data_IF_554544564197
#
_entry.id   IF_554544564197
#
_cell.length_a   1.000
_cell.length_b   1.000
_cell.length_c   1.000
_cell.angle_alpha   90.00
_cell.angle_beta   90.00
_cell.angle_gamma   90.00
#
_symmetry.space_group_name_H-M   'P 1'
#
loop_
_entity.id
_entity.type
_entity.pdbx_description
1 polymer ?
#
# COMPACT_ATOMS: atom_id res chain seq x y z
N UNK A 1 8.00 -23.66 7.71
CA UNK A 1 9.34 -23.38 7.93
C UNK A 1 9.45 -23.39 9.35
N UNK A 2 10.43 -23.54 10.24
CA UNK A 2 10.63 -23.67 11.47
C UNK A 2 11.02 -22.42 11.28
N UNK A 3 11.60 -21.96 12.85
CA UNK A 3 12.57 -20.78 13.27
C UNK A 3 14.01 -21.12 12.22
N UNK A 4 14.29 -19.90 12.06
CA UNK A 4 15.52 -19.30 11.48
C UNK A 4 16.37 -17.74 11.84
N UNK A 5 16.64 -17.90 13.15
CA UNK A 5 17.35 -17.01 14.11
C UNK A 5 18.62 -16.18 13.71
N UNK A 6 19.22 -16.82 12.46
CA UNK A 6 20.03 -16.33 11.82
C UNK A 6 20.36 -15.81 10.35
N UNK A 7 18.69 -15.96 10.21
CA UNK A 7 18.60 -15.56 9.02
C UNK A 7 18.65 -13.90 8.55
N UNK A 8 19.71 -13.51 7.48
CA UNK A 8 19.81 -12.28 7.69
C UNK A 8 18.95 -11.26 6.59
N UNK A 9 18.76 -12.36 5.19
CA UNK A 9 18.26 -12.20 3.99
C UNK A 9 17.28 -12.80 3.32
N UNK A 10 16.39 -12.73 2.62
CA UNK A 10 15.36 -13.54 2.08
C UNK A 10 15.91 -13.54 0.67
N UNK A 11 16.27 -13.73 -0.38
CA UNK A 11 16.78 -13.26 -1.67
C UNK A 11 15.44 -13.27 -2.41
N UNK A 12 15.78 -13.07 -3.90
CA UNK A 12 14.55 -12.88 -4.76
C UNK A 12 13.88 -14.12 -4.81
N UNK A 13 13.17 -14.62 -5.40
CA UNK A 13 12.08 -15.58 -5.51
C UNK A 13 12.24 -16.98 -4.93
N UNK A 14 12.93 -16.34 -3.17
CA UNK A 14 13.45 -17.62 -2.36
C UNK A 14 12.39 -18.85 -2.01
N UNK A 15 11.01 -18.39 -2.38
CA UNK A 15 9.88 -18.85 -1.60
C UNK A 15 8.84 -19.33 -3.12
N UNK A 16 9.32 -18.42 -4.03
CA UNK A 16 8.47 -17.94 -5.20
C UNK A 16 8.62 -19.16 -6.39
N UNK A 17 7.87 -19.86 -6.58
CA UNK A 17 8.44 -21.09 -7.58
C UNK A 17 6.66 -21.35 -8.47
N UNK A 18 7.70 -20.49 -10.20
CA UNK A 18 6.35 -21.49 -10.84
C UNK A 18 7.20 -21.74 -12.12
N UNK A 19 6.78 -23.08 -12.54
CA UNK A 19 7.38 -24.12 -13.24
C UNK A 19 6.30 -23.95 -14.09
N UNK A 20 6.54 -23.48 -15.24
CA UNK A 20 5.23 -23.38 -16.82
C UNK A 20 6.30 -24.79 -17.33
N UNK A 21 5.17 -26.07 -17.20
CA UNK A 21 5.65 -27.08 -17.90
C UNK A 21 4.92 -26.75 -19.47
N UNK A 22 5.36 -27.62 -20.25
CA UNK A 22 5.18 -27.76 -21.55
C UNK A 22 3.47 -27.67 -21.66
N UNK A 23 3.19 -28.54 -20.81
CA UNK A 23 1.51 -28.80 -20.96
C UNK A 23 0.17 -27.49 -20.57
N UNK A 24 1.05 -26.41 -19.70
CA UNK A 24 0.38 -25.17 -19.40
C UNK A 24 -0.03 -25.22 -17.99
N UNK A 25 0.57 -26.26 -17.22
CA UNK A 25 0.58 -26.18 -15.56
C UNK A 25 1.22 -25.46 -14.79
N UNK A 26 1.09 -24.05 -13.91
CA UNK A 26 1.86 -23.52 -13.22
C UNK A 26 1.69 -24.31 -12.29
N UNK A 27 3.05 -24.44 -11.42
CA UNK A 27 2.62 -24.79 -9.86
C UNK A 27 3.59 -23.54 -8.82
N UNK A 28 2.61 -23.14 -8.21
CA UNK A 28 2.82 -22.22 -7.15
C UNK A 28 2.89 -23.00 -6.15
N UNK A 29 3.58 -21.90 -4.71
CA UNK A 29 4.29 -21.94 -3.44
C UNK A 29 2.90 -22.44 -2.55
N UNK A 30 2.10 -23.03 -3.02
CA UNK A 30 0.11 -23.55 -2.34
C UNK A 30 0.47 -24.25 -0.71
N UNK A 31 1.09 -25.27 -0.72
CA UNK A 31 1.82 -25.58 0.95
C UNK A 31 2.26 -24.71 1.84
N UNK A 32 3.16 -23.44 1.63
CA UNK A 32 3.48 -22.98 2.66
C UNK A 32 2.34 -22.02 3.11
N UNK A 33 2.18 -22.64 4.54
CA UNK A 33 1.23 -21.97 5.67
C UNK A 33 2.03 -21.04 6.45
N UNK A 34 3.26 -21.18 6.31
CA UNK A 34 3.73 -20.29 7.86
C UNK A 34 5.40 -20.64 7.72
N UNK A 35 5.90 -19.21 7.93
CA UNK A 35 7.18 -19.32 8.38
C UNK A 35 7.38 -18.55 9.54
N UNK A 36 8.62 -19.66 10.57
CA UNK A 36 8.92 -19.11 11.82
C UNK A 36 9.58 -17.89 12.13
N UNK A 37 10.42 -17.97 12.89
CA UNK A 37 10.74 -16.69 13.53
C UNK A 37 12.14 -16.34 12.56
N UNK A 38 11.93 -14.95 12.31
CA UNK A 38 12.38 -14.51 11.11
C UNK A 38 13.64 -13.01 11.63
N UNK A 39 13.31 -12.65 12.68
CA UNK A 39 13.06 -11.80 13.71
C UNK A 39 15.10 -10.21 13.22
N UNK A 40 15.82 -11.35 12.89
CA UNK A 40 16.84 -11.11 12.55
C UNK A 40 17.10 -10.34 10.45
N UNK A 41 15.90 -10.57 9.68
CA UNK A 41 16.26 -10.34 8.94
C UNK A 41 15.83 -9.03 8.63
N UNK A 42 16.80 -8.30 7.26
CA UNK A 42 17.08 -6.88 7.06
C UNK A 42 16.31 -6.69 5.64
N UNK A 43 16.40 -7.72 4.89
CA UNK A 43 16.14 -7.63 3.64
C UNK A 43 15.01 -8.62 2.55
N UNK A 44 14.09 -8.78 2.23
CA UNK A 44 13.04 -9.49 1.93
C UNK A 44 13.10 -8.83 0.57
N UNK A 45 13.55 -10.13 -0.79
CA UNK A 45 14.21 -9.90 -1.86
C UNK A 45 12.79 -9.59 -2.95
N UNK A 46 12.53 -9.65 -4.28
CA UNK A 46 12.19 -9.28 -5.37
C UNK A 46 10.75 -11.16 -4.99
N UNK A 47 9.44 -10.53 -5.14
CA UNK A 47 8.98 -12.35 -5.14
C UNK A 47 9.23 -13.36 -4.75
N UNK A 48 9.94 -12.73 -3.30
CA UNK A 48 10.21 -13.88 -2.94
C UNK A 48 9.22 -14.70 -2.09
N UNK A 49 8.19 -14.21 -1.76
CA UNK A 49 6.94 -14.81 -1.33
C UNK A 49 5.49 -15.09 -2.48
N UNK A 50 6.30 -14.56 -3.99
CA UNK A 50 5.26 -14.24 -4.61
C UNK A 50 3.94 -15.32 -4.80
N UNK A 51 3.06 -15.29 -4.91
CA UNK A 51 1.85 -16.52 -5.21
C UNK A 51 2.01 -17.70 -3.82
N UNK A 52 2.40 -17.10 -2.77
CA UNK A 52 2.24 -18.46 -1.70
C UNK A 52 0.58 -17.96 -1.17
N UNK A 53 -0.40 -18.94 -1.66
CA UNK A 53 -1.29 -18.00 -1.47
C UNK A 53 -1.99 -18.69 -0.20
N UNK A 54 -1.32 -19.63 0.73
CA UNK A 54 -1.36 -20.05 1.41
C UNK A 54 -0.72 -20.00 2.97
N UNK A 55 0.04 -18.99 2.80
CA UNK A 55 0.84 -18.17 3.59
C UNK A 55 0.35 -17.48 4.67
N UNK A 56 -0.54 -17.49 5.90
CA UNK A 56 -0.92 -17.02 6.76
C UNK A 56 -0.24 -16.29 7.72
N UNK A 57 0.87 -16.93 8.20
CA UNK A 57 1.73 -16.81 9.27
C UNK A 57 3.10 -16.37 8.74
N UNK A 58 3.55 -15.36 9.13
CA UNK A 58 5.16 -15.06 8.73
C UNK A 58 5.98 -14.19 10.31
N UNK A 59 6.63 -14.48 10.72
CA UNK A 59 7.79 -14.36 11.63
C UNK A 59 7.69 -12.87 11.49
N UNK A 60 8.44 -12.27 12.63
CA UNK A 60 8.56 -10.54 12.96
C UNK A 60 9.40 -10.28 12.14
N UNK A 61 9.31 -8.67 11.77
CA UNK A 61 9.50 -8.26 10.17
C UNK A 61 10.15 -6.59 11.37
N UNK A 62 10.42 -6.84 12.32
CA UNK A 62 10.47 -5.46 13.22
C UNK A 62 12.22 -5.05 12.41
N UNK A 63 12.72 -5.91 11.95
CA UNK A 63 14.52 -5.02 11.92
C UNK A 63 14.12 -5.40 10.16
N UNK A 64 13.23 -5.74 9.80
CA UNK A 64 13.30 -5.34 7.91
C UNK A 64 13.37 -4.19 7.19
N UNK A 65 14.24 -3.48 6.73
CA UNK A 65 14.10 -2.53 6.38
C UNK A 65 14.06 -2.43 4.44
N UNK A 66 13.40 -3.63 4.05
CA UNK A 66 13.15 -3.40 2.24
C UNK A 66 12.21 -4.69 2.47
N UNK A 67 11.44 -4.45 1.81
CA UNK A 67 10.33 -5.53 1.23
C UNK A 67 10.56 -5.47 -0.51
N UNK A 68 10.91 -5.64 -1.23
CA UNK A 68 11.14 -5.87 -2.56
C UNK A 68 9.71 -6.14 -3.65
N UNK A 69 9.89 -5.84 -5.03
CA UNK A 69 8.57 -6.18 -5.77
C UNK A 69 8.25 -7.12 -5.76
N UNK A 70 6.81 -6.86 -5.44
CA UNK A 70 5.86 -8.37 -5.52
C UNK A 70 6.43 -9.37 -4.25
N UNK A 71 7.16 -8.89 -3.61
CA UNK A 71 7.78 -9.72 -2.65
C UNK A 71 6.09 -10.75 -1.74
N UNK A 72 5.47 -9.99 -1.37
CA UNK A 72 4.01 -11.23 -1.05
C UNK A 72 3.01 -11.01 -1.94
N UNK A 73 2.77 -10.51 -3.09
CA UNK A 73 2.04 -10.27 -4.40
C UNK A 73 1.59 -11.76 -4.40
N UNK A 74 -0.19 -11.80 -4.69
CA UNK A 74 -1.08 -12.56 -4.01
C UNK A 74 -0.71 -13.88 -3.08
N UNK A 75 0.23 -13.39 -1.80
CA UNK A 75 -0.60 -13.80 -0.46
C UNK A 75 -1.36 -14.11 -0.12
N UNK A 76 -2.32 -14.51 -1.16
CA UNK A 76 -3.92 -14.27 0.12
C UNK A 76 -4.66 -14.55 0.82
N UNK A 77 -3.86 -15.21 1.91
CA UNK A 77 -4.12 -15.77 3.02
C UNK A 77 -3.63 -14.84 4.45
N UNK A 78 -2.46 -14.00 4.08
CA UNK A 78 -1.87 -13.33 4.82
C UNK A 78 -3.17 -12.24 5.06
N UNK A 79 -3.18 -11.90 6.50
CA UNK A 79 -4.23 -11.40 6.91
C UNK A 79 -3.49 -10.28 8.40
N UNK A 80 -1.76 -10.62 8.61
CA UNK A 80 -1.65 -9.62 9.76
C UNK A 80 0.12 -10.14 8.89
N UNK A 81 0.82 -9.11 9.73
CA UNK A 81 2.47 -8.93 10.15
C UNK A 81 2.61 -8.07 11.17
N UNK A 82 3.50 -8.42 11.66
CA UNK A 82 4.19 -7.44 12.78
C UNK A 82 4.54 -6.04 12.16
N UNK A 83 4.63 -5.31 13.04
CA UNK A 83 5.07 -3.76 13.07
C UNK A 83 6.36 -3.70 12.27
N UNK A 84 6.20 -2.79 11.09
CA UNK A 84 7.40 -2.64 10.46
C UNK A 84 8.55 -1.33 11.11
N UNK A 85 9.10 -1.87 11.96
CA UNK A 85 9.70 -0.94 13.03
C UNK A 85 10.90 0.15 12.16
N UNK A 86 11.74 -0.90 11.52
CA UNK A 86 12.93 -0.18 10.48
C UNK A 86 12.70 -0.04 8.98
N UNK A 87 11.23 -0.23 8.63
CA UNK A 87 11.23 0.08 7.26
C UNK A 87 11.54 1.22 6.54
N UNK A 88 12.32 1.40 5.58
CA UNK A 88 12.63 2.26 4.26
C UNK A 88 11.97 2.44 3.50
N UNK A 89 11.57 1.20 2.87
CA UNK A 89 11.22 0.88 1.48
C UNK A 89 10.29 -0.76 1.45
N UNK A 90 9.04 0.20 0.51
CA UNK A 90 8.21 -0.98 0.51
C UNK A 90 8.00 -1.65 -1.12
N UNK A 91 8.45 -2.42 -1.97
CA UNK A 91 8.24 -2.14 -3.22
C UNK A 91 7.12 -2.06 -3.96
N UNK A 92 7.00 -2.12 -5.63
CA UNK A 92 6.22 -2.38 -6.03
C UNK A 92 5.19 -3.55 -6.03
N UNK A 93 4.24 -3.40 -6.08
CA UNK A 93 3.02 -4.39 -6.20
C UNK A 93 3.61 -6.23 -4.62
N UNK A 94 4.32 -4.92 -3.66
CA UNK A 94 4.75 -5.76 -2.55
C UNK A 94 3.90 -6.89 -2.18
N UNK A 95 2.48 -6.05 -1.82
CA UNK A 95 1.41 -6.94 -1.10
C UNK A 95 0.45 -6.73 -1.81
N UNK A 96 0.60 -6.91 -2.92
CA UNK A 96 -1.03 -7.09 -4.23
C UNK A 96 -2.04 -8.05 -3.95
N UNK A 97 -3.13 -7.85 -3.73
CA UNK A 97 -4.13 -8.53 -3.74
C UNK A 97 -4.05 -9.53 -2.62
N UNK A 98 -3.28 -9.27 -1.04
CA UNK A 98 -2.99 -9.57 0.50
C UNK A 98 -4.20 -9.39 1.30
N UNK A 99 -4.43 -9.99 2.03
CA UNK A 99 -6.08 -10.03 2.63
C UNK A 99 -5.79 -9.08 4.47
N UNK A 100 -4.45 -8.17 4.52
CA UNK A 100 -4.63 -7.32 5.62
C UNK A 100 -5.02 -6.65 5.85
N UNK A 101 -5.19 -6.87 7.33
CA UNK A 101 -6.67 -6.18 8.20
C UNK A 101 -6.11 -4.94 8.67
N UNK A 102 -4.72 -4.58 9.02
CA UNK A 102 -4.17 -3.74 9.45
C UNK A 102 -2.65 -3.95 8.82
N UNK A 103 -2.00 -2.27 8.91
CA UNK A 103 -0.76 -1.90 8.82
C UNK A 103 -0.23 -0.90 9.87
N UNK A 104 1.00 -1.42 10.47
CA UNK A 104 2.00 -0.58 11.22
C UNK A 104 3.52 0.16 10.65
N UNK A 105 3.37 1.01 10.17
CA UNK A 105 4.84 1.72 9.61
C UNK A 105 5.71 2.42 10.83
N UNK A 106 6.38 1.50 10.69
CA UNK A 106 7.18 2.09 12.26
C UNK A 106 8.66 2.98 12.11
N UNK A 107 9.10 2.47 10.36
CA UNK A 107 10.13 3.52 10.14
C UNK A 107 10.16 5.01 9.90
N UNK A 108 11.62 5.60 9.41
CA UNK A 108 11.14 6.81 9.56
C UNK A 108 11.80 6.63 7.89
N UNK A 109 11.37 7.91 7.35
CA UNK A 109 11.59 8.25 5.02
C UNK A 109 11.46 7.21 4.73
N UNK A 110 9.79 6.42 4.96
CA UNK A 110 9.72 5.10 4.01
C UNK A 110 9.11 5.49 3.05
N UNK A 111 9.71 5.24 1.73
CA UNK A 111 9.20 5.13 0.00
C UNK A 111 7.74 3.89 0.30
N UNK A 112 6.88 3.89 -0.64
CA UNK A 112 5.47 3.12 -0.33
C UNK A 112 5.74 2.88 -2.37
N UNK A 113 6.40 1.83 -2.96
CA UNK A 113 5.91 1.83 -3.84
C UNK A 113 4.61 1.94 -4.99
N UNK A 114 5.19 1.57 -6.08
CA UNK A 114 3.28 1.88 -7.03
C UNK A 114 2.56 0.38 -6.99
N UNK A 115 1.18 1.01 -6.67
CA UNK A 115 0.06 -0.74 -6.51
C UNK A 115 1.03 -1.51 -5.12
N UNK A 116 1.52 -0.73 -4.56
CA UNK A 116 2.30 -1.89 -3.43
C UNK A 116 0.91 -2.45 -1.94
N UNK A 117 -0.03 -1.94 -2.20
CA UNK A 117 -1.06 -2.57 -1.78
C UNK A 117 -2.28 -2.40 -2.45
N UNK A 118 -2.41 -2.90 -4.11
CA UNK A 118 -3.41 -2.84 -4.61
C UNK A 118 -4.17 -3.69 -4.10
N UNK A 119 -5.59 -3.66 -4.00
CA UNK A 119 -6.44 -4.93 -3.74
C UNK A 119 -6.21 -5.25 -2.44
N UNK A 120 -5.69 -4.89 -1.46
CA UNK A 120 -5.80 -4.97 -0.19
C UNK A 120 -6.95 -5.22 0.35
N UNK A 121 -8.21 -5.98 -0.06
CA UNK A 121 -9.64 -5.47 0.12
C UNK A 121 -10.38 -5.68 1.44
N UNK A 122 -8.94 -5.76 2.95
CA UNK A 122 -9.33 -5.88 3.86
C UNK A 122 -8.91 -5.16 5.03
N UNK A 123 -7.70 -4.24 4.46
CA UNK A 123 -6.71 -3.38 4.52
C UNK A 123 -8.09 -1.87 4.78
N UNK A 124 -7.97 -2.29 6.58
CA UNK A 124 -9.31 -0.97 6.65
C UNK A 124 -8.32 -0.08 7.47
N UNK A 125 -7.00 0.19 8.48
CA UNK A 125 -6.50 0.87 9.02
C UNK A 125 -4.65 0.90 8.70
N UNK A 126 -4.44 1.92 8.65
CA UNK A 126 -2.66 2.05 8.39
C UNK A 126 -2.78 2.80 9.26
N UNK A 127 -1.47 2.78 10.85
CA UNK A 127 -0.75 3.43 11.39
C UNK A 127 0.63 3.87 11.01
N UNK A 128 0.93 5.14 10.84
CA UNK A 128 2.18 5.66 11.02
C UNK A 128 2.39 6.48 10.11
N UNK A 129 1.48 6.43 9.05
CA UNK A 129 1.92 7.36 7.93
C UNK A 129 2.59 8.65 7.44
N UNK A 130 2.60 9.59 8.91
CA UNK A 130 3.64 10.49 9.12
C UNK A 130 4.85 10.16 8.70
N UNK A 131 5.37 8.72 9.08
CA UNK A 131 7.02 8.64 8.69
C UNK A 131 6.92 8.16 7.04
N UNK A 132 6.02 8.47 6.50
CA UNK A 132 6.20 7.95 4.65
C UNK A 132 6.70 9.55 4.19
N UNK A 133 7.16 9.24 3.40
CA UNK A 133 8.19 10.36 2.76
C UNK A 133 7.47 10.16 0.86
N UNK A 134 7.00 9.31 0.87
CA UNK A 134 7.01 8.48 -0.99
C UNK A 134 5.82 7.85 -0.89
N UNK A 135 4.77 8.04 -1.81
CA UNK A 135 3.30 6.84 -1.88
C UNK A 135 4.00 6.81 -3.54
N UNK A 136 3.43 5.69 -4.08
CA UNK A 136 3.48 5.59 -5.64
C UNK A 136 1.85 5.55 -6.23
N UNK A 137 1.98 5.56 -7.26
CA UNK A 137 0.64 5.07 -8.33
C UNK A 137 0.05 4.07 -7.60
N UNK A 138 -1.14 4.24 -7.60
CA UNK A 138 -2.31 3.37 -6.94
C UNK A 138 -1.96 2.38 -5.98
N UNK A 139 -1.06 3.18 -4.79
CA UNK A 139 -0.45 2.48 -3.55
C UNK A 139 -1.76 1.62 -2.79
N UNK A 140 -2.35 1.87 -2.89
CA UNK A 140 -3.39 1.61 -1.86
C UNK A 140 -4.85 1.65 -2.70
N UNK A 141 -4.76 1.54 -4.05
CA UNK A 141 -6.23 1.81 -4.45
C UNK A 141 -6.71 -0.14 -4.51
N UNK A 142 -8.26 0.26 -4.29
CA UNK A 142 -9.00 -0.85 -3.67
C UNK A 142 -8.92 -1.38 -2.17
N UNK A 143 -8.51 -0.64 -1.25
CA UNK A 143 -7.95 -0.96 -0.31
C UNK A 143 -9.78 -0.54 1.09
N UNK A 144 -9.89 -0.87 1.93
CA UNK A 144 -10.82 -0.71 2.49
C UNK A 144 -10.59 0.12 3.94
N UNK A 145 -9.92 1.31 3.58
CA UNK A 145 -9.46 1.90 4.55
C UNK A 145 -11.17 3.32 4.99
N UNK A 146 -11.09 3.63 6.19
CA UNK A 146 -12.56 4.25 6.43
C UNK A 146 -11.95 5.87 6.70
N UNK A 147 -10.55 5.67 7.39
CA UNK A 147 -9.90 7.06 7.41
C UNK A 147 -8.67 7.10 7.33
N UNK A 148 -7.99 7.96 6.28
CA UNK A 148 -6.27 8.53 6.34
C UNK A 148 -6.19 9.37 7.10
N UNK A 149 -4.92 9.03 7.52
CA UNK A 149 -3.81 10.54 8.72
C UNK A 149 -3.06 10.29 8.91
N UNK A 150 -2.40 11.56 8.76
CA UNK A 150 -1.10 11.97 9.04
C UNK A 150 0.04 11.64 7.69
N UNK A 151 -0.89 11.85 6.30
CA UNK A 151 0.35 12.35 5.45
C UNK A 151 1.29 13.41 5.26
N UNK A 152 1.49 13.45 6.49
CA UNK A 152 1.99 15.30 6.60
C UNK A 152 3.79 15.32 6.48
N UNK A 153 4.28 14.39 5.37
CA UNK A 153 5.44 14.50 4.81
C UNK A 153 5.25 13.85 3.05
N UNK A 154 4.29 14.16 2.73
CA UNK A 154 4.68 13.79 1.03
C UNK A 154 3.78 15.30 0.47
N UNK A 155 4.51 15.84 -0.30
CA UNK A 155 3.83 16.71 -1.43
C UNK A 155 2.99 16.50 -2.21
N UNK A 156 2.82 15.32 -2.98
CA UNK A 156 1.90 15.09 -3.68
C UNK A 156 0.91 13.39 -3.44
N UNK A 157 -0.31 13.69 -3.54
CA UNK A 157 -0.93 12.46 -3.86
C UNK A 157 -0.90 11.99 -5.00
N UNK A 158 -0.06 10.80 -5.38
CA UNK A 158 0.01 10.53 -6.77
C UNK A 158 -1.41 9.78 -7.51
N UNK A 159 -0.87 9.73 -8.88
CA UNK A 159 -2.45 8.84 -9.39
C UNK A 159 -2.66 7.73 -9.02
N UNK A 160 -4.30 7.87 -9.09
CA UNK A 160 -4.94 6.54 -8.46
C UNK A 160 -4.61 5.90 -7.02
N UNK A 161 -3.62 7.46 -6.67
CA UNK A 161 -3.37 6.59 -5.55
C UNK A 161 -4.34 5.74 -3.97
N UNK A 162 -5.47 6.71 -4.11
CA UNK A 162 -6.68 5.88 -2.68
C UNK A 162 -8.30 5.30 -4.03
N UNK A 163 -7.57 5.49 -5.31
CA UNK A 163 -8.72 4.87 -5.95
C UNK A 163 -9.57 3.83 -5.81
N UNK A 164 -11.13 4.05 -5.64
CA UNK A 164 -12.32 2.42 -5.65
C UNK A 164 -11.68 2.15 -4.18
N UNK A 165 -11.25 3.17 -3.45
CA UNK A 165 -11.55 3.04 -1.43
C UNK A 165 -12.94 3.22 -1.38
N UNK A 166 -13.32 2.24 -1.66
CA UNK A 166 -15.16 2.27 -1.31
C UNK A 166 -15.71 3.04 -0.18
N UNK A 167 -15.19 2.74 0.97
CA UNK A 167 -15.66 2.75 2.43
C UNK A 167 -14.89 4.08 2.99
N UNK A 168 -13.38 4.85 2.18
CA UNK A 168 -13.11 5.87 2.70
C UNK A 168 -14.19 7.18 3.07
N UNK A 169 -14.05 7.43 4.08
CA UNK A 169 -15.23 8.97 4.29
C UNK A 169 -14.24 10.22 4.83
N UNK A 170 -12.80 10.57 5.24
CA UNK A 170 -12.30 11.10 5.62
C UNK A 170 -10.45 11.40 5.35
N UNK A 171 -9.91 11.97 4.76
CA UNK A 171 -8.77 12.10 4.43
C UNK A 171 -7.71 13.46 5.23
N UNK A 172 -6.91 13.04 6.43
CA UNK A 172 -6.75 14.52 6.74
C UNK A 172 -5.17 13.95 6.81
N UNK A 173 -4.14 15.74 7.49
CA UNK A 173 -3.12 15.78 6.92
C UNK A 173 -2.52 15.81 6.06
N UNK A 174 -2.85 17.05 5.35
CA UNK A 174 -2.76 17.22 3.63
C UNK A 174 -1.59 18.26 3.54
N UNK A 175 -1.37 18.82 4.82
CA UNK A 175 -0.93 20.62 4.95
C UNK A 175 0.19 20.42 4.06
N UNK A 176 0.73 19.73 3.66
CA UNK A 176 2.06 19.38 2.80
C UNK A 176 2.09 19.21 1.42
N UNK A 177 0.52 19.10 1.28
CA UNK A 177 0.04 18.55 -0.37
C UNK A 177 -0.01 19.69 -1.43
N UNK A 178 0.97 20.08 -2.46
CA UNK A 178 0.47 20.92 -3.34
C UNK A 178 0.14 19.95 -5.09
N UNK A 179 -0.39 18.75 -5.02
CA UNK A 179 -0.99 18.64 -6.05
C UNK A 179 -1.50 16.98 -5.80
N UNK A 180 -3.01 16.98 -6.63
CA UNK A 180 -3.49 15.69 -6.49
C UNK A 180 -3.61 15.14 -7.70
N UNK A 181 -3.53 13.88 -7.59
CA UNK A 181 -2.73 13.27 -9.49
C UNK A 181 -4.44 12.68 -10.73
N UNK A 182 -4.23 12.48 -10.99
CA UNK A 182 -5.21 11.29 -12.12
C UNK A 182 -5.61 10.51 -10.88
N UNK A 183 -7.28 10.83 -10.71
CA UNK A 183 -7.59 9.38 -10.26
C UNK A 183 -7.77 9.33 -8.90
N UNK A 184 -6.86 9.77 -8.06
CA UNK A 184 -6.45 9.85 -6.70
C UNK A 184 -7.22 9.37 -6.21
N UNK A 185 -8.75 9.38 -6.08
CA UNK A 185 -9.80 9.08 -5.06
C UNK A 185 -11.19 8.87 -5.84
N UNK A 186 -10.88 8.58 -7.15
CA UNK A 186 -12.28 7.76 -8.01
C UNK A 186 -12.63 7.15 -7.16
N UNK A 187 -14.01 6.75 -7.40
CA UNK A 187 -14.95 5.77 -6.82
C UNK A 187 -14.64 6.15 -5.08
N UNK A 188 -14.27 6.99 -4.47
CA UNK A 188 -14.40 6.98 -3.20
C UNK A 188 -15.92 7.54 -2.41
N UNK A 189 -16.99 6.47 -2.87
CA UNK A 189 -18.31 6.42 -2.34
C UNK A 189 -18.64 7.28 -1.56
N UNK A 190 -18.17 7.10 -0.41
CA UNK A 190 -18.38 7.53 1.22
C UNK A 190 -17.82 8.38 1.47
N UNK A 191 -16.81 9.04 0.65
CA UNK A 191 -15.56 10.64 1.15
C UNK A 191 -16.17 11.53 1.09
N UNK A 192 -16.61 12.15 2.56
CA UNK A 192 -17.30 13.22 2.93
C UNK A 192 -16.44 14.71 3.15
N UNK A 193 -15.56 14.26 3.40
CA UNK A 193 -14.23 15.06 3.83
C UNK A 193 -13.05 14.97 3.43
N UNK A 194 -12.35 16.34 2.81
CA UNK A 194 -10.59 15.81 2.56
C UNK A 194 -10.21 17.43 3.06
N UNK A 195 -9.60 17.05 3.79
CA UNK A 195 -8.54 18.08 4.46
C UNK A 195 -7.77 18.96 3.41
N UNK A 196 -7.80 19.29 2.42
CA UNK A 196 -6.75 20.28 2.23
C UNK A 196 -6.42 21.48 2.11
N UNK A 197 -4.90 21.98 2.09
CA UNK A 197 -4.87 23.59 2.25
C UNK A 197 -5.03 24.20 1.03
N UNK A 198 -5.01 25.33 1.07
CA UNK A 198 -4.44 26.67 0.17
C UNK A 198 -3.37 26.31 -0.35
N UNK A 199 -2.35 25.19 -0.42
CA UNK A 199 -1.30 24.73 -0.82
C UNK A 199 -1.46 23.98 -2.21
N UNK A 200 -2.55 23.58 -2.02
CA UNK A 200 -3.17 22.47 -3.54
C UNK A 200 -2.91 23.49 -4.55
N UNK A 201 -2.44 23.54 -5.45
CA UNK A 201 -2.49 24.32 -6.61
C UNK A 201 -2.99 23.19 -8.51
N UNK A 202 -3.01 22.18 -8.26
CA UNK A 202 -3.55 21.06 -9.40
C UNK A 202 -3.91 19.98 -8.88
N UNK A 203 -5.49 19.82 -9.57
CA UNK A 203 -6.12 18.55 -9.51
C UNK A 203 -6.22 17.74 -10.43
N UNK A 204 -6.03 16.67 -10.98
CA UNK A 204 -5.94 15.83 -11.92
C UNK A 204 -7.10 15.37 -12.54
N UNK A 205 -6.95 15.08 -13.51
CA UNK A 205 -8.22 14.32 -14.53
C UNK A 205 -8.96 13.43 -13.74
N UNK A 206 -10.56 13.32 -13.38
CA UNK A 206 -11.26 12.38 -12.64
C UNK A 206 -10.61 11.86 -11.62
N UNK A 207 -9.93 13.20 -10.48
CA UNK A 207 -9.44 12.79 -9.33
C UNK A 207 -10.61 12.56 -7.84
N UNK A 208 -11.72 12.91 -7.82
CA UNK A 208 -12.69 12.80 -7.11
C UNK A 208 -13.94 12.21 -7.94
N UNK A 209 -13.76 11.18 -9.15
CA UNK A 209 -14.82 11.35 -10.09
C UNK A 209 -15.70 10.07 -8.98
N UNK A 210 -17.16 9.84 -9.27
CA UNK A 210 -17.70 9.54 -8.41
C UNK A 210 -17.75 9.57 -6.71
N UNK A 211 -17.08 10.10 -6.29
CA UNK A 211 -16.86 10.77 -4.71
C UNK A 211 -18.15 11.26 -4.15
N UNK A 212 -19.66 10.04 -4.66
CA UNK A 212 -20.92 10.49 -4.25
C UNK A 212 -21.51 11.44 -3.38
N UNK A 213 -20.42 10.76 -1.76
CA UNK A 213 -20.62 11.70 -0.89
C UNK A 213 -20.20 13.19 -0.68
N UNK A 214 -19.40 13.26 -1.23
CA UNK A 214 -18.20 14.68 -1.27
C UNK A 214 -19.24 15.96 -2.15
N UNK A 215 -19.91 16.48 -0.83
CA UNK A 215 -20.78 17.42 -1.00
C UNK A 215 -20.12 19.21 -1.08
N UNK A 216 -19.50 19.22 -0.74
CA UNK A 216 -18.17 20.56 -0.82
C UNK A 216 -16.95 20.37 -0.43
N UNK A 217 -15.83 21.50 -1.04
CA UNK A 217 -14.34 21.17 -0.74
C UNK A 217 -13.96 22.84 -0.72
N UNK A 218 -13.38 23.26 0.33
CA UNK A 218 -12.88 24.52 0.82
C UNK A 218 -11.36 24.59 0.29
N UNK A 219 -10.66 25.93 0.20
CA UNK A 219 -9.37 25.67 0.13
C UNK A 219 -9.08 25.28 -0.96
N UNK A 220 -10.03 25.83 -1.92
CA UNK A 220 -9.77 26.20 -3.06
C UNK A 220 -8.88 27.10 -4.33
N UNK A 221 -8.89 28.14 -3.88
CA UNK A 221 -8.17 29.71 -3.60
C UNK A 221 -7.55 29.90 -5.02
N UNK A 222 -6.15 28.74 -4.58
CA UNK A 222 -4.51 28.71 -5.63
C UNK A 222 -4.73 27.74 -6.52
N UNK A 223 -5.91 26.88 -6.38
CA UNK A 223 -6.09 26.37 -7.36
C UNK A 223 -5.63 26.27 -9.37
N UNK A 224 -4.77 26.13 -9.67
CA UNK A 224 -4.72 26.97 -10.97
C UNK A 224 -5.13 26.50 -11.58
N UNK A 225 -5.37 24.92 -12.00
CA UNK A 225 -5.41 23.52 -13.09
C UNK A 225 -5.94 22.42 -12.39
N UNK A 226 -7.69 22.75 -12.76
CA UNK A 226 -8.34 21.54 -12.95
C UNK A 226 -8.53 20.43 -13.88
N UNK A 227 -8.18 19.72 -13.71
CA UNK A 227 -8.20 18.10 -14.97
C UNK A 227 -9.53 17.86 -15.53
N UNK A 228 -9.84 17.40 -16.49
CA UNK A 228 -10.79 16.36 -17.06
C UNK A 228 -12.18 15.94 -16.21
N UNK A 229 -13.34 16.43 -16.01
CA UNK A 229 -14.03 15.51 -15.52
C UNK A 229 -13.03 14.97 -13.64
N UNK A 230 -12.89 16.19 -13.21
CA UNK A 230 -12.32 16.05 -12.19
C UNK A 230 -13.15 15.14 -10.11
N UNK A 231 -14.59 16.31 -10.92
CA UNK A 231 -15.45 16.14 -10.01
C UNK A 231 -16.61 14.98 -10.50
#
# INVERSE_FOLDING_TARGET
LGDMPHLKSIGNSAFSYSISWDDGTEQYCDSLKRIGDISNVEQIGDSAFFSCASLAEIGSLQHVTTIGDWAFGYCTSLKEISSLDNIKKIGRWAFYDCQLNTLEIGGNDVHIGAEAFFSCNSLASIEGLSNVTSIGSGAFESCAMTTISGLTNISAIPDSAFASCFNLQSVEGLENVTSIGAYAFSRCYALETLDITDNVTTIGAYAFRDCESLTSMEHLSNVTSIGDSAF
#
